data_IF_338013668969
#
_entry.id   IF_338013668969
#
_cell.length_a   1.000
_cell.length_b   1.000
_cell.length_c   1.000
_cell.angle_alpha   90.00
_cell.angle_beta   90.00
_cell.angle_gamma   90.00
#
_symmetry.space_group_name_H-M   'P 1'
#
loop_
_entity.id
_entity.type
_entity.pdbx_description
1 polymer ?
#
# COMPACT_ATOMS: atom_id res chain seq x y z
N UNK A 1 8.63 -11.55 -45.76
CA UNK A 1 7.93 -10.26 -45.48
C UNK A 1 7.70 -9.75 -43.86
N UNK A 2 8.14 -8.86 -43.34
CA UNK A 2 8.37 -8.42 -42.32
C UNK A 2 7.21 -7.81 -42.14
N UNK A 3 6.43 -7.95 -40.90
CA UNK A 3 5.12 -7.40 -40.29
C UNK A 3 5.71 -6.51 -39.26
N UNK A 4 5.47 -5.18 -39.47
CA UNK A 4 5.54 -4.26 -38.82
C UNK A 4 4.55 -4.28 -37.47
N UNK A 5 5.23 -4.45 -36.35
CA UNK A 5 4.40 -4.14 -35.52
C UNK A 5 3.87 -2.59 -35.32
N UNK A 6 2.22 -2.18 -35.41
CA UNK A 6 2.65 -0.70 -35.09
C UNK A 6 2.30 -0.25 -33.65
N UNK A 7 3.52 -0.03 -33.20
CA UNK A 7 3.92 0.80 -31.90
C UNK A 7 3.12 2.27 -32.09
N UNK A 8 1.92 2.16 -31.73
CA UNK A 8 1.14 3.38 -31.17
C UNK A 8 1.72 4.47 -31.09
N UNK A 9 2.47 5.33 -31.81
CA UNK A 9 3.31 6.84 -31.85
C UNK A 9 2.30 7.85 -31.64
N UNK A 10 1.49 7.51 -30.41
CA UNK A 10 1.07 8.80 -29.48
C UNK A 10 1.22 8.75 -28.16
N UNK A 11 2.37 8.88 -28.00
CA UNK A 11 2.68 9.39 -26.41
C UNK A 11 2.18 10.55 -26.43
N UNK A 12 0.38 10.82 -25.64
CA UNK A 12 0.16 11.47 -24.99
C UNK A 12 0.34 11.24 -23.34
N UNK A 13 1.56 11.70 -22.87
CA UNK A 13 1.93 11.96 -21.33
C UNK A 13 0.90 12.29 -20.89
N UNK A 14 0.25 13.61 -21.62
CA UNK A 14 -0.58 14.23 -20.54
C UNK A 14 -2.00 13.10 -20.26
N UNK A 15 -2.15 11.83 -20.95
CA UNK A 15 -2.92 11.15 -20.51
C UNK A 15 -2.47 10.15 -19.75
N UNK A 16 -1.13 9.91 -19.48
CA UNK A 16 -0.42 8.50 -18.98
C UNK A 16 -0.98 8.70 -17.38
N UNK A 17 -1.48 7.57 -16.67
CA UNK A 17 -1.98 7.53 -15.22
C UNK A 17 -0.20 7.49 -14.66
N UNK A 18 0.40 8.55 -13.82
CA UNK A 18 1.36 8.46 -12.97
C UNK A 18 1.58 7.11 -12.21
N UNK A 19 2.93 6.34 -12.00
CA UNK A 19 3.19 5.47 -11.15
C UNK A 19 4.03 5.84 -10.63
N UNK A 20 3.91 4.93 -9.73
CA UNK A 20 5.54 5.09 -8.61
C UNK A 20 6.08 3.36 -8.62
N UNK A 21 7.28 3.03 -9.07
CA UNK A 21 7.64 2.00 -8.89
C UNK A 21 9.22 1.50 -7.72
N UNK A 22 8.31 1.38 -6.88
CA UNK A 22 9.39 0.96 -5.81
C UNK A 22 10.39 -0.79 -5.93
N UNK A 23 11.41 -0.75 -5.08
CA UNK A 23 12.23 -2.00 -5.30
C UNK A 23 13.24 -1.69 -3.86
N UNK A 24 13.23 -3.03 -3.54
CA UNK A 24 14.33 -3.27 -1.98
C UNK A 24 15.78 -2.86 -2.30
N UNK A 25 16.05 -1.91 -1.37
CA UNK A 25 17.69 -1.59 -1.36
C UNK A 25 18.73 -2.62 -1.06
N UNK A 26 18.46 -3.96 -0.63
CA UNK A 26 18.96 -5.04 -0.81
C UNK A 26 17.56 -5.99 -1.47
N UNK A 27 18.96 -6.89 -1.19
CA UNK A 27 18.36 -8.47 -2.49
C UNK A 27 17.83 -9.32 -1.56
N UNK A 28 16.15 -9.42 -1.51
CA UNK A 28 15.25 -10.04 -1.06
C UNK A 28 14.44 -11.07 -1.84
N UNK A 29 14.07 -12.34 -1.17
CA UNK A 29 13.63 -12.96 -2.24
C UNK A 29 12.64 -12.74 -2.67
N UNK A 30 11.86 -13.19 -4.13
CA UNK A 30 10.43 -13.06 -4.92
C UNK A 30 9.46 -12.68 -4.16
N UNK A 31 9.63 -14.21 -3.21
CA UNK A 31 7.99 -14.11 -1.82
C UNK A 31 7.79 -13.04 -1.57
N UNK A 32 9.05 -12.30 -1.08
CA UNK A 32 8.58 -11.01 -0.11
C UNK A 32 7.96 -10.09 -0.88
N UNK A 33 8.05 -9.66 -2.71
CA UNK A 33 7.69 -8.75 -3.17
C UNK A 33 5.94 -9.20 -3.52
N UNK A 34 5.51 -10.48 -3.48
CA UNK A 34 4.29 -10.77 -3.03
C UNK A 34 3.69 -10.75 -1.98
N UNK A 35 4.46 -11.37 -0.70
CA UNK A 35 4.13 -10.66 0.68
C UNK A 35 3.26 -9.45 0.46
N UNK A 36 4.10 -8.58 0.69
CA UNK A 36 3.89 -7.06 0.82
C UNK A 36 2.58 -6.72 -0.18
N UNK A 37 2.39 -7.34 -1.45
CA UNK A 37 1.18 -6.97 -2.23
C UNK A 37 0.37 -7.79 -1.62
N UNK A 38 -0.08 -9.09 -1.13
CA UNK A 38 -0.87 -9.55 0.32
C UNK A 38 -1.30 -8.90 1.04
N UNK A 39 -0.39 -8.10 2.08
CA UNK A 39 -0.43 -7.61 2.78
C UNK A 39 -1.41 -6.04 2.58
N UNK A 40 -0.83 -5.29 1.63
CA UNK A 40 -1.21 -4.35 0.93
C UNK A 40 -3.01 -4.29 1.15
N UNK A 41 -3.03 -5.36 0.22
CA UNK A 41 -4.48 -6.08 -0.08
C UNK A 41 -5.40 -6.19 0.66
N UNK A 42 -4.91 -7.25 1.58
CA UNK A 42 -5.41 -7.28 3.08
C UNK A 42 -6.03 -6.03 3.64
N UNK A 43 -5.11 -5.44 3.64
CA UNK A 43 -5.48 -3.92 4.47
C UNK A 43 -6.46 -3.20 3.66
N UNK A 44 -6.49 -3.32 1.99
CA UNK A 44 -7.86 -2.76 1.35
C UNK A 44 -9.22 -3.14 2.25
N UNK A 45 -9.25 -5.10 1.94
CA UNK A 45 -10.37 -5.39 2.31
C UNK A 45 -10.60 -4.60 3.79
N UNK A 46 -9.55 -4.21 4.95
CA UNK A 46 -10.03 -4.31 6.04
C UNK A 46 -10.76 -2.38 6.15
N UNK A 47 -10.18 -1.95 5.38
CA UNK A 47 -10.44 -0.70 4.61
C UNK A 47 -12.12 -0.55 4.25
N UNK A 48 -12.50 -1.48 3.40
CA UNK A 48 -13.95 -1.65 2.87
C UNK A 48 -14.89 -2.39 3.94
N UNK A 49 -14.58 -2.67 4.96
CA UNK A 49 -15.14 -3.33 6.49
C UNK A 49 -14.94 -2.28 7.17
N UNK A 50 -14.40 -1.56 7.49
CA UNK A 50 -14.37 -0.38 8.57
C UNK A 50 -15.33 1.03 7.60
N UNK A 51 -15.46 0.69 6.41
CA UNK A 51 -16.16 1.95 5.60
C UNK A 51 -17.89 1.67 5.50
N UNK A 52 -18.11 0.06 5.78
CA UNK A 52 -19.20 -0.87 5.90
C UNK A 52 -20.43 0.16 7.18
N UNK A 53 -19.02 0.29 8.56
CA UNK A 53 -19.25 0.90 10.02
C UNK A 53 -19.88 2.18 9.72
N UNK A 54 -20.52 3.19 8.21
CA UNK A 54 -20.36 4.84 7.75
C UNK A 54 -19.55 5.23 8.49
N UNK A 55 -18.35 4.65 9.10
CA UNK A 55 -17.56 6.29 9.66
C UNK A 55 -17.84 7.85 9.12
N UNK A 56 -17.49 8.76 9.81
CA UNK A 56 -17.49 9.87 9.40
C UNK A 56 -16.62 10.30 8.30
N UNK A 57 -16.00 9.77 8.27
CA UNK A 57 -14.96 9.59 6.90
C UNK A 57 -14.33 8.26 6.61
N UNK A 58 -14.21 7.83 5.32
CA UNK A 58 -13.86 6.52 4.67
C UNK A 58 -12.82 6.62 4.42
N UNK A 59 -12.16 5.30 4.73
CA UNK A 59 -10.37 5.33 4.10
C UNK A 59 -10.92 4.21 2.76
N UNK A 60 -9.50 4.16 1.89
CA UNK A 60 -8.91 3.77 1.43
C UNK A 60 -7.65 3.69 1.04
N UNK A 61 -7.22 2.10 0.64
CA UNK A 61 -5.97 1.72 0.60
C UNK A 61 -5.16 1.83 -0.87
N UNK A 62 -4.50 2.54 -1.36
CA UNK A 62 -4.10 1.85 -3.03
C UNK A 62 -3.55 0.47 -3.39
N UNK A 63 -4.09 0.10 -4.35
CA UNK A 63 -3.89 -0.90 -5.28
C UNK A 63 -2.11 -0.80 -5.83
N UNK A 64 -1.70 -2.50 -5.04
CA UNK A 64 0.10 -2.58 -5.28
C UNK A 64 -0.33 -3.75 -6.09
N UNK A 65 0.49 -3.70 -6.88
CA UNK A 65 1.22 -5.02 -7.78
C UNK A 65 2.51 -5.26 -7.94
N UNK A 66 2.82 -6.53 -8.46
CA UNK A 66 4.23 -6.84 -8.73
C UNK A 66 4.94 -6.63 -10.27
N UNK A 67 5.68 -5.59 -10.60
CA UNK A 67 5.97 -5.91 -11.65
C UNK A 67 7.76 -6.56 -11.92
N UNK A 68 7.60 -7.62 -13.53
CA UNK A 68 9.12 -7.92 -12.97
C UNK A 68 9.51 -7.34 -14.71
N UNK A 69 10.84 -6.94 -14.56
CA UNK A 69 11.32 -6.30 -15.61
C UNK A 69 12.29 -7.47 -16.61
N UNK A 70 11.45 -8.39 -17.50
CA UNK A 70 11.80 -9.35 -17.83
C UNK A 70 13.47 -9.44 -18.83
N UNK A 71 13.41 -8.47 -19.61
CA UNK A 71 14.45 -8.13 -20.59
C UNK A 71 15.31 -7.28 -19.79
N UNK A 72 15.39 -6.97 -18.30
CA UNK A 72 16.93 -6.46 -18.17
C UNK A 72 17.71 -7.30 -17.08
N UNK A 73 18.64 -7.33 -17.46
CA UNK A 73 19.90 -8.17 -16.67
C UNK A 73 19.15 -8.39 -14.55
N UNK A 74 18.83 -10.05 -14.60
CA UNK A 74 18.90 -10.29 -13.71
C UNK A 74 17.33 -9.92 -12.95
N UNK A 75 16.48 -9.84 -14.38
CA UNK A 75 14.96 -9.94 -13.59
C UNK A 75 14.25 -9.08 -12.82
N UNK A 76 14.25 -7.68 -12.34
CA UNK A 76 14.36 -7.45 -11.64
C UNK A 76 12.69 -7.24 -10.97
N UNK A 77 12.31 -7.29 -10.12
CA UNK A 77 10.91 -7.66 -9.00
C UNK A 77 10.61 -5.52 -8.92
N UNK A 78 9.78 -5.22 -9.20
CA UNK A 78 8.99 -4.18 -8.49
C UNK A 78 7.90 -4.26 -7.53
N UNK A 79 7.42 -3.42 -6.69
CA UNK A 79 6.05 -2.54 -6.57
C UNK A 79 5.85 -1.50 -7.02
N UNK A 80 4.78 -1.77 -8.21
CA UNK A 80 3.98 -0.28 -8.64
C UNK A 80 2.59 -0.17 -8.33
N UNK A 81 2.40 1.04 -8.12
CA UNK A 81 1.22 1.42 -7.31
C UNK A 81 0.90 2.82 -8.30
N UNK A 82 -0.14 3.52 -8.18
CA UNK A 82 -0.48 4.72 -8.70
C UNK A 82 0.27 5.98 -7.74
N UNK A 83 0.66 7.09 -8.54
CA UNK A 83 1.09 8.22 -7.94
C UNK A 83 -0.05 8.83 -7.33
N UNK A 84 -0.03 9.59 -6.24
CA UNK A 84 -1.19 10.31 -5.44
C UNK A 84 -0.73 11.77 -4.85
N UNK A 85 -1.30 12.72 -5.82
CA UNK A 85 -0.86 14.00 -5.70
C UNK A 85 -1.15 14.50 -3.90
N UNK A 86 -0.51 15.46 -3.57
CA UNK A 86 -1.29 16.14 -2.66
C UNK A 86 0.58 15.69 -1.22
N UNK A 87 0.14 15.98 0.13
CA UNK A 87 0.54 16.11 1.10
C UNK A 87 1.09 14.92 1.94
N UNK A 88 2.09 14.08 1.62
CA UNK A 88 2.23 12.31 2.10
C UNK A 88 2.48 12.52 3.73
N UNK A 89 1.68 12.14 4.33
CA UNK A 89 1.58 12.31 5.74
C UNK A 89 1.98 10.74 6.43
N UNK A 90 2.85 10.46 7.42
CA UNK A 90 2.84 9.09 7.97
C UNK A 90 2.01 9.47 9.84
N UNK A 91 1.13 9.15 9.72
CA UNK A 91 0.12 8.92 10.88
C UNK A 91 0.12 8.52 12.27
N UNK A 92 0.97 6.97 12.32
CA UNK A 92 1.27 6.09 13.29
C UNK A 92 2.59 5.90 12.49
N UNK A 93 3.61 4.27 13.91
CA UNK A 93 4.18 3.91 13.42
C UNK A 93 4.04 2.56 13.72
N UNK A 94 4.60 1.00 13.28
CA UNK A 94 4.50 0.01 13.83
C UNK A 94 5.15 -0.32 14.84
N UNK A 95 6.20 0.72 15.54
CA UNK A 95 6.53 0.98 16.59
C UNK A 95 6.10 1.99 18.03
N UNK A 96 4.74 2.13 17.96
CA UNK A 96 4.08 2.80 18.96
C UNK A 96 4.36 4.81 18.56
N UNK A 97 4.96 4.93 17.63
CA UNK A 97 4.86 6.57 17.35
C UNK A 97 3.76 6.73 17.01
N UNK A 98 2.76 8.04 17.32
CA UNK A 98 1.84 8.70 16.72
C UNK A 98 2.68 10.36 16.02
N UNK A 99 1.81 10.68 15.09
CA UNK A 99 2.36 12.47 14.89
C UNK A 99 1.49 13.27 16.20
N UNK A 100 2.44 14.10 16.67
CA UNK A 100 2.04 14.96 17.98
C UNK A 100 1.37 16.07 17.50
N UNK A 101 1.49 16.26 16.04
CA UNK A 101 1.25 18.14 15.65
C UNK A 101 -0.22 18.39 15.55
N UNK A 102 -0.42 19.44 16.01
CA UNK A 102 -1.51 19.94 16.03
C UNK A 102 -3.00 19.46 15.02
N UNK A 103 -2.73 18.56 13.82
CA UNK A 103 -3.38 17.94 13.14
C UNK A 103 -3.82 16.62 13.23
N UNK A 104 -4.05 16.20 14.68
CA UNK A 104 -4.32 14.75 14.74
C UNK A 104 -5.61 14.14 14.70
N UNK A 105 -5.25 13.73 13.69
CA UNK A 105 -6.54 12.58 12.60
C UNK A 105 -7.29 11.65 13.43
N UNK A 106 -7.88 11.53 14.05
CA UNK A 106 -8.53 10.47 14.55
C UNK A 106 -8.71 8.84 13.57
N UNK A 107 -9.23 9.63 12.49
CA UNK A 107 -9.69 8.25 11.38
C UNK A 107 -8.77 7.40 11.35
N UNK A 108 -6.99 7.77 10.88
CA UNK A 108 -5.87 6.95 11.05
C UNK A 108 -6.03 5.81 12.05
N UNK A 109 -5.80 6.54 13.21
CA UNK A 109 -6.49 5.92 14.86
C UNK A 109 -6.83 4.74 15.29
N UNK A 110 -8.22 5.51 14.33
CA UNK A 110 -9.74 4.65 15.08
C UNK A 110 -10.06 3.98 13.81
N UNK A 111 -9.10 3.87 12.92
CA UNK A 111 -9.34 2.72 11.79
C UNK A 111 -8.20 1.52 12.65
N UNK A 112 -7.06 1.95 12.76
CA UNK A 112 -6.16 0.86 13.65
C UNK A 112 -6.68 0.26 14.83
N UNK A 113 -7.46 0.63 15.61
CA UNK A 113 -8.48 0.17 16.74
C UNK A 113 -8.91 -0.41 16.60
N UNK A 114 -10.33 -0.29 15.31
CA UNK A 114 -10.57 -0.46 14.67
C UNK A 114 -10.63 -2.07 14.23
N UNK A 115 -9.63 -2.19 13.49
CA UNK A 115 -9.22 -3.57 13.02
C UNK A 115 -8.91 -4.61 14.16
N UNK A 116 -7.95 -4.31 15.32
CA UNK A 116 -7.96 -4.64 16.49
C UNK A 116 -8.91 -5.22 16.66
N UNK A 117 -9.79 -4.63 17.34
CA UNK A 117 -11.19 -5.11 17.94
C UNK A 117 -11.87 -6.01 16.58
N UNK A 118 -12.25 -5.62 15.93
CA UNK A 118 -12.89 -6.51 14.52
C UNK A 118 -11.78 -7.71 14.37
N UNK A 119 -10.47 -7.87 15.04
CA UNK A 119 -10.48 -9.18 14.53
C UNK A 119 -10.24 -9.98 15.66
N UNK A 120 -10.66 -9.55 16.56
CA UNK A 120 -10.82 -10.27 18.16
C UNK A 120 -9.15 -10.16 18.66
N UNK A 121 -8.60 -9.15 18.10
CA UNK A 121 -7.53 -8.76 19.19
C UNK A 121 -6.55 -9.72 18.41
N UNK A 122 -6.49 -10.05 16.98
CA UNK A 122 -5.50 -11.39 16.25
C UNK A 122 -4.35 -10.58 15.32
N UNK A 123 -4.76 -9.37 14.99
CA UNK A 123 -4.38 -8.68 13.97
C UNK A 123 -4.89 -6.96 14.48
N UNK A 124 -4.04 -5.95 14.17
CA UNK A 124 -3.36 -4.43 14.10
C UNK A 124 -3.19 -4.54 12.38
N UNK A 125 -3.49 -3.29 11.95
CA UNK A 125 -3.42 -2.66 10.89
C UNK A 125 -2.62 -0.94 11.50
N UNK A 126 -1.28 -0.83 11.09
CA UNK A 126 -0.40 0.47 11.52
C UNK A 126 0.39 0.75 10.41
N UNK A 127 1.19 1.68 10.47
CA UNK A 127 2.03 2.32 9.30
C UNK A 127 0.80 3.32 8.80
N UNK A 128 0.01 3.43 9.01
CA UNK A 128 -0.84 4.38 8.63
C UNK A 128 -0.30 5.57 7.68
N UNK A 129 -0.36 5.66 6.73
CA UNK A 129 0.54 6.53 5.80
C UNK A 129 -0.40 7.24 4.68
N UNK A 130 0.18 8.11 4.11
CA UNK A 130 -0.50 8.40 2.74
C UNK A 130 -1.07 9.90 2.52
N UNK A 131 -1.49 10.20 1.60
CA UNK A 131 -2.88 11.78 1.02
C UNK A 131 -3.69 11.75 1.62
N UNK A 132 -3.97 12.40 2.55
CA UNK A 132 -5.90 12.45 3.14
C UNK A 132 -6.34 11.37 3.78
N UNK A 133 -7.17 10.72 3.14
CA UNK A 133 -7.84 9.44 3.81
C UNK A 133 -7.34 8.12 2.42
N UNK A 134 -6.41 8.32 2.27
CA UNK A 134 -6.01 7.36 0.76
C UNK A 134 -4.78 7.22 1.44
N UNK A 135 -4.51 5.64 1.80
CA UNK A 135 -2.95 4.79 2.35
C UNK A 135 -2.04 4.31 1.49
N UNK A 136 -1.36 4.02 1.73
CA UNK A 136 -0.04 2.78 1.27
C UNK A 136 0.44 2.18 2.01
N UNK A 137 1.57 1.45 1.81
CA UNK A 137 2.61 0.79 2.18
C UNK A 137 2.40 0.52 3.86
N UNK A 138 0.91 0.10 4.16
CA UNK A 138 0.44 -0.26 5.64
C UNK A 138 1.24 -1.66 6.15
N UNK A 139 1.54 -1.92 7.62
CA UNK A 139 2.02 -2.86 8.34
C UNK A 139 0.62 -3.69 9.18
N UNK A 140 0.61 -5.13 8.76
CA UNK A 140 0.27 -5.79 10.20
C UNK A 140 0.64 -6.14 11.07
N UNK A 141 0.71 -6.44 11.97
CA UNK A 141 1.50 -7.53 13.20
C UNK A 141 -0.14 -8.71 13.61
N UNK A 142 0.22 -9.31 13.63
CA UNK A 142 -0.54 -10.66 14.26
C UNK A 142 -0.32 -10.99 15.20
N UNK A 143 -0.60 -11.52 16.56
CA UNK A 143 -0.48 -11.96 17.69
C UNK A 143 0.35 -13.41 18.02
N UNK A 144 0.70 -14.00 16.34
CA UNK A 144 1.34 -15.02 16.40
C UNK A 144 2.88 -14.53 15.68
N UNK A 145 2.92 -13.47 15.25
CA UNK A 145 4.15 -13.41 14.33
C UNK A 145 4.60 -13.72 13.12
N UNK A 146 4.09 -14.76 12.31
CA UNK A 146 4.33 -15.57 12.01
C UNK A 146 3.19 -15.01 10.29
N UNK A 147 2.63 -14.61 10.09
CA UNK A 147 2.10 -13.68 9.12
C UNK A 147 2.34 -12.76 9.01
N UNK A 148 2.88 -12.35 7.46
CA UNK A 148 3.40 -11.46 6.62
C UNK A 148 4.55 -10.56 6.73
N UNK A 149 5.58 -11.29 7.05
CA UNK A 149 7.31 -11.67 7.34
C UNK A 149 7.43 -10.86 8.28
N UNK A 150 7.46 -11.04 9.35
CA UNK A 150 8.62 -10.57 10.65
C UNK A 150 9.85 -10.71 10.12
#
# INVERSE_FOLDING_TARGET
RKKLSIFSTNQDWDRSSNYIAKRYIDDVPMARYFDDVMMQMTTKLWAAHYNQHNPPKKVDIIQMSVLEFKDRAGRPYYHLERFIDGDYIKYNSNSGFVCDDNTLRHTPQAFSHFTFEASCHEQIVVDIQGVGDLYTDPQIHTSLGFEYGG
#
